data_IF_701703353673
#
_entry.id   IF_701703353673
#
_cell.length_a   1.000
_cell.length_b   1.000
_cell.length_c   1.000
_cell.angle_alpha   90.00
_cell.angle_beta   90.00
_cell.angle_gamma   90.00
#
_symmetry.space_group_name_H-M   'P 1'
#
loop_
_entity.id
_entity.type
_entity.pdbx_description
1 polymer ?
#
# COMPACT_ATOMS: atom_id res chain seq x y z
N UNK A 1 -13.10 -28.61 25.55
CA UNK A 1 -11.14 -27.92 25.06
C UNK A 1 -11.40 -26.82 24.99
N UNK A 2 -10.41 -26.36 26.09
CA UNK A 2 -10.10 -24.56 26.34
C UNK A 2 -9.60 -24.47 24.25
N UNK A 3 -9.86 -23.33 23.43
CA UNK A 3 -9.15 -23.15 22.60
C UNK A 3 -7.21 -23.01 22.36
N UNK A 4 -6.86 -23.67 21.47
CA UNK A 4 -5.27 -22.99 21.76
C UNK A 4 -5.23 -21.94 21.35
N UNK A 5 -4.12 -21.63 22.30
CA UNK A 5 -3.64 -20.22 22.30
C UNK A 5 -2.85 -20.50 20.69
N UNK A 6 -3.47 -18.93 20.16
CA UNK A 6 -2.05 -17.97 19.47
C UNK A 6 -1.00 -17.99 20.09
N UNK A 7 0.19 -18.55 18.82
CA UNK A 7 1.35 -18.76 18.89
C UNK A 7 2.02 -17.19 19.12
N UNK A 8 2.92 -16.93 19.95
CA UNK A 8 3.63 -15.25 19.48
C UNK A 8 4.30 -15.48 18.67
N UNK A 9 4.52 -14.65 17.02
CA UNK A 9 5.12 -14.25 16.36
C UNK A 9 6.17 -13.40 16.88
N UNK A 10 7.57 -14.25 15.95
CA UNK A 10 8.47 -12.94 16.12
C UNK A 10 8.36 -11.65 16.06
N UNK A 11 8.40 -10.44 16.38
CA UNK A 11 8.34 -9.63 16.32
C UNK A 11 9.53 -8.86 15.96
N UNK A 12 9.39 -7.54 14.90
CA UNK A 12 10.75 -7.14 13.63
C UNK A 12 10.67 -5.60 13.78
N UNK A 13 11.88 -5.17 13.83
CA UNK A 13 12.10 -3.92 13.38
C UNK A 13 12.06 -3.61 11.37
N UNK A 14 11.00 -2.67 11.33
CA UNK A 14 10.35 -2.20 10.12
C UNK A 14 11.71 -1.92 9.34
N UNK A 15 12.37 -0.98 9.42
CA UNK A 15 13.49 -0.72 8.59
C UNK A 15 14.49 -1.36 8.03
N UNK A 16 14.72 -1.54 6.93
CA UNK A 16 15.31 -2.61 6.07
C UNK A 16 14.53 -4.15 5.43
N UNK A 17 13.73 -4.08 6.06
CA UNK A 17 12.89 -5.27 6.08
C UNK A 17 11.90 -5.34 5.07
N UNK A 18 10.57 -4.13 5.09
CA UNK A 18 9.63 -3.75 4.30
C UNK A 18 10.00 -3.25 3.18
N UNK A 19 9.51 -3.96 1.48
CA UNK A 19 9.66 -3.36 0.39
C UNK A 19 8.59 -2.73 -0.06
N UNK A 20 8.77 -1.62 -1.30
CA UNK A 20 7.49 -1.52 -2.15
C UNK A 20 7.94 -1.19 -3.21
N UNK A 21 7.02 -1.76 -4.03
CA UNK A 21 7.38 -2.05 -5.47
C UNK A 21 6.49 -1.01 -6.20
N UNK A 22 6.47 -0.45 -7.30
CA UNK A 22 5.88 0.53 -7.86
C UNK A 22 5.53 -0.98 -9.55
N UNK A 23 5.11 -1.57 -10.06
CA UNK A 23 4.97 -2.16 -11.21
C UNK A 23 3.39 -1.91 -12.02
N UNK A 24 4.28 -1.26 -13.36
CA UNK A 24 3.72 -0.31 -14.30
C UNK A 24 2.30 -1.16 -14.74
N UNK A 25 2.63 -2.63 -15.26
CA UNK A 25 1.50 -3.65 -15.77
C UNK A 25 1.33 -4.93 -15.10
N UNK A 26 0.40 -5.09 -15.07
CA UNK A 26 0.14 -7.02 -14.13
C UNK A 26 -0.89 -7.81 -15.13
N UNK A 27 -0.86 -8.21 -15.15
CA UNK A 27 -2.07 -9.33 -16.17
C UNK A 27 -3.43 -9.34 -14.81
N UNK A 28 -3.06 -10.22 -13.76
CA UNK A 28 -3.71 -10.22 -13.01
C UNK A 28 -3.35 -9.96 -11.37
N UNK A 29 -3.81 -8.99 -11.38
CA UNK A 29 -3.09 -8.24 -9.75
C UNK A 29 -3.36 -8.98 -8.09
N UNK A 30 -4.58 -9.80 -8.89
CA UNK A 30 -5.51 -10.70 -7.73
C UNK A 30 -4.02 -11.87 -7.40
N UNK A 31 -3.45 -12.52 -8.56
CA UNK A 31 -2.58 -13.83 -8.43
C UNK A 31 -1.34 -13.35 -9.04
N UNK A 32 0.03 -12.05 -9.00
CA UNK A 32 0.38 -11.52 -9.71
C UNK A 32 1.35 -12.52 -9.63
N UNK A 33 2.16 -12.57 -10.59
CA UNK A 33 3.48 -13.89 -10.55
C UNK A 33 5.00 -12.64 -10.33
N UNK A 34 5.99 -13.67 -10.02
CA UNK A 34 7.08 -13.10 -9.53
C UNK A 34 8.06 -12.67 -10.72
N UNK A 35 7.49 -12.72 -11.82
CA UNK A 35 8.35 -11.92 -13.21
C UNK A 35 7.73 -10.72 -12.76
N UNK A 36 6.54 -10.15 -12.82
CA UNK A 36 5.63 -8.82 -12.37
C UNK A 36 6.33 -8.38 -11.78
N UNK A 37 6.28 -8.74 -10.73
CA UNK A 37 7.01 -7.83 -9.61
C UNK A 37 8.01 -7.92 -9.54
N UNK A 38 9.14 -8.22 -10.11
CA UNK A 38 10.47 -7.94 -10.21
C UNK A 38 10.72 -7.14 -12.17
N UNK A 39 9.63 -7.07 -12.53
CA UNK A 39 9.85 -6.12 -13.68
C UNK A 39 9.10 -4.80 -13.24
N UNK A 40 8.67 -4.63 -12.28
CA UNK A 40 8.74 -3.05 -11.62
C UNK A 40 10.29 -2.46 -10.71
N UNK A 41 9.39 -1.45 -10.32
CA UNK A 41 10.68 -0.59 -9.90
C UNK A 41 10.14 -0.46 -8.21
N UNK A 42 11.81 -0.78 -7.80
CA UNK A 42 11.78 -0.75 -6.00
C UNK A 42 12.16 0.53 -5.78
N UNK A 43 11.10 1.22 -4.58
CA UNK A 43 11.20 2.25 -4.03
C UNK A 43 11.90 2.29 -2.81
N UNK A 44 12.19 1.13 -2.31
CA UNK A 44 12.18 0.95 -0.78
C UNK A 44 13.24 1.74 -0.21
N UNK A 45 14.32 1.96 -1.30
CA UNK A 45 15.87 2.74 -0.73
C UNK A 45 15.44 4.05 -0.48
N UNK A 46 14.29 4.65 -1.19
CA UNK A 46 14.10 6.50 -1.29
C UNK A 46 12.89 6.30 -0.44
N UNK A 47 12.12 5.37 -0.01
CA UNK A 47 10.78 5.72 0.94
C UNK A 47 11.27 6.58 2.17
N UNK A 48 10.95 7.80 2.54
CA UNK A 48 10.92 8.69 3.84
C UNK A 48 9.62 8.04 4.66
N UNK A 49 8.17 8.25 3.91
CA UNK A 49 7.48 8.10 4.55
C UNK A 49 6.21 7.56 3.60
N UNK A 50 5.51 6.35 4.77
CA UNK A 50 4.58 5.50 3.74
C UNK A 50 3.11 6.04 4.92
N UNK A 51 1.96 6.51 4.07
CA UNK A 51 0.78 7.02 4.80
C UNK A 51 -0.35 6.71 3.76
N UNK A 52 -1.57 5.84 4.98
CA UNK A 52 -2.35 5.24 4.39
C UNK A 52 -2.33 3.81 3.90
N UNK A 53 -2.99 3.48 2.51
CA UNK A 53 -2.63 2.06 1.51
C UNK A 53 -3.77 1.21 2.94
N UNK A 54 -4.53 1.09 3.44
CA UNK A 54 -5.52 0.37 3.94
C UNK A 54 -6.54 0.66 3.34
N UNK A 55 -7.51 0.22 3.41
CA UNK A 55 -9.10 0.23 3.43
C UNK A 55 -10.03 0.40 4.71
N UNK A 56 -10.76 1.09 4.56
CA UNK A 56 -11.42 1.47 5.50
C UNK A 56 -12.92 1.32 4.97
N UNK A 57 -13.99 0.31 6.01
CA UNK A 57 -15.13 0.04 5.80
C UNK A 57 -16.53 1.14 6.79
N UNK A 58 -16.80 1.35 6.02
CA UNK A 58 -18.20 2.20 6.96
C UNK A 58 -19.00 1.03 6.91
N UNK A 59 -19.67 1.58 8.22
CA UNK A 59 -20.74 0.78 8.86
C UNK A 59 -22.20 1.29 8.31
N UNK A 60 -22.99 0.43 8.20
CA UNK A 60 -24.84 1.08 7.94
C UNK A 60 -25.57 0.59 9.46
N UNK A 61 -26.42 1.40 10.03
CA UNK A 61 -27.07 1.34 11.21
C UNK A 61 -28.31 0.53 10.40
N UNK A 62 -29.00 -0.45 10.62
CA UNK A 62 -30.48 -0.82 10.63
C UNK A 62 -31.18 -1.25 11.36
N UNK A 63 -31.54 0.07 12.15
CA UNK A 63 -32.42 -0.31 13.49
C UNK A 63 -33.90 -1.30 12.80
N UNK A 64 -34.62 -1.66 13.81
CA UNK A 64 -35.88 -2.12 13.45
C UNK A 64 -36.66 -1.97 14.68
N UNK A 65 -38.25 -1.78 14.84
CA UNK A 65 -39.44 -1.82 15.86
C UNK A 65 -39.00 -3.07 16.66
N UNK A 66 -38.40 -4.01 16.50
CA UNK A 66 -37.93 -5.13 17.43
C UNK A 66 -37.71 -5.39 18.21
N UNK A 67 -36.27 -4.13 18.39
CA UNK A 67 -35.36 -4.50 19.19
C UNK A 67 -34.71 -2.88 19.57
N UNK A 68 -34.33 -2.97 20.74
CA UNK A 68 -33.79 -1.89 21.36
C UNK A 68 -32.59 -1.88 20.85
N UNK A 69 -31.59 -2.67 20.09
CA UNK A 69 -30.07 -2.75 19.56
C UNK A 69 -30.35 -2.54 18.17
N UNK A 70 -29.59 -1.62 17.88
CA UNK A 70 -29.30 -1.34 16.65
C UNK A 70 -28.20 -2.48 16.07
N UNK A 71 -28.74 -2.96 14.68
CA UNK A 71 -27.45 -3.82 14.12
C UNK A 71 -26.80 -3.08 13.59
N UNK A 72 -25.78 -3.75 12.38
CA UNK A 72 -25.07 -3.04 11.57
C UNK A 72 -24.74 -4.05 10.74
N UNK A 73 -24.41 -3.46 9.57
CA UNK A 73 -24.29 -3.96 8.29
C UNK A 73 -23.32 -3.66 7.71
N UNK A 74 -22.17 -4.40 7.21
CA UNK A 74 -20.96 -3.98 6.31
C UNK A 74 -21.51 -2.86 5.22
N UNK A 75 -20.95 -1.49 4.95
CA UNK A 75 -21.13 -0.73 3.58
C UNK A 75 -20.17 -0.62 2.47
N UNK A 76 -19.98 0.34 2.46
CA UNK A 76 -18.87 0.78 1.14
C UNK A 76 -17.53 0.60 2.00
N UNK A 77 -16.76 0.24 0.80
CA UNK A 77 -14.97 0.15 1.27
C UNK A 77 -14.32 1.11 0.50
N UNK A 78 -13.29 2.19 1.27
CA UNK A 78 -12.98 3.20 0.52
C UNK A 78 -11.90 3.06 1.13
N UNK A 79 -9.79 4.04 0.33
CA UNK A 79 -9.27 3.71 0.80
C UNK A 79 -8.44 5.34 1.04
N UNK A 80 -9.36 5.80 1.90
CA UNK A 80 -9.24 7.79 1.51
C UNK A 80 -7.66 8.06 1.45
N UNK A 81 -6.38 7.76 2.07
CA UNK A 81 -5.49 8.36 1.93
C UNK A 81 -4.67 7.62 1.32
N UNK A 82 -3.44 7.67 -0.04
CA UNK A 82 -2.53 6.66 -0.14
C UNK A 82 -1.35 7.82 -0.71
N UNK A 83 -0.27 7.77 0.28
CA UNK A 83 0.86 8.65 0.06
C UNK A 83 1.93 7.97 0.11
N UNK A 84 3.10 8.10 -0.96
CA UNK A 84 4.73 7.71 -0.21
C UNK A 84 5.12 8.93 -0.37
N UNK A 85 6.21 9.37 0.36
CA UNK A 85 7.08 10.15 0.42
C UNK A 85 8.16 10.06 0.58
N UNK A 86 9.07 10.64 -0.55
CA UNK A 86 10.03 10.36 -1.69
C UNK A 86 11.26 11.38 -1.29
N UNK A 87 12.88 10.63 -1.35
CA UNK A 87 13.82 11.73 -1.38
C UNK A 87 13.86 12.14 -2.00
N UNK A 88 14.26 13.48 -2.00
CA UNK A 88 14.63 14.22 -3.99
C UNK A 88 16.12 13.24 -4.00
N UNK A 89 16.63 13.68 -5.56
CA UNK A 89 17.84 13.35 -5.68
C UNK A 89 18.72 14.86 -6.76
N UNK A 90 20.14 14.75 -6.45
CA UNK A 90 20.57 15.30 -7.10
C UNK A 90 20.91 14.80 -9.00
N UNK A 91 20.36 14.15 -8.74
CA UNK A 91 20.90 13.33 -10.07
C UNK A 91 19.37 13.19 -11.26
N UNK A 92 18.30 13.83 -11.48
CA UNK A 92 16.71 13.73 -10.91
C UNK A 92 16.79 12.51 -11.59
N UNK A 93 17.48 11.25 -10.53
CA UNK A 93 17.09 10.15 -10.63
C UNK A 93 15.42 10.13 -9.80
N UNK A 94 14.82 10.41 -9.49
CA UNK A 94 13.85 10.60 -8.42
C UNK A 94 12.06 10.04 -8.81
N UNK A 95 11.54 9.65 -7.58
CA UNK A 95 10.27 9.48 -7.64
C UNK A 95 9.36 10.32 -8.55
N UNK A 96 9.67 11.59 -9.13
CA UNK A 96 8.72 12.35 -10.13
C UNK A 96 9.15 12.07 -11.52
N UNK A 97 10.08 11.48 -11.77
CA UNK A 97 10.21 11.08 -13.21
C UNK A 97 9.64 9.65 -13.31
N UNK A 98 9.81 8.49 -12.31
CA UNK A 98 9.18 7.02 -12.32
C UNK A 98 7.73 7.44 -12.26
N UNK A 99 7.25 8.36 -11.35
CA UNK A 99 6.15 8.40 -11.24
C UNK A 99 5.33 9.37 -12.00
N UNK A 100 5.33 9.82 -12.99
CA UNK A 100 4.61 11.13 -13.48
C UNK A 100 2.96 11.05 -13.16
N UNK A 101 2.55 12.05 -12.94
CA UNK A 101 1.05 12.73 -13.06
C UNK A 101 0.22 11.99 -13.67
N UNK A 102 -0.75 11.41 -13.67
CA UNK A 102 -1.74 10.36 -14.53
C UNK A 102 -1.60 8.98 -14.51
N UNK A 103 0.03 8.54 -14.22
CA UNK A 103 0.14 7.37 -14.37
C UNK A 103 -0.31 6.24 -13.68
N UNK A 104 -1.31 5.26 -14.34
CA UNK A 104 -1.59 4.51 -13.76
C UNK A 104 -0.76 2.78 -13.35
N UNK A 105 -0.96 1.99 -12.46
CA UNK A 105 -0.10 1.30 -12.20
C UNK A 105 -0.55 0.23 -11.02
N UNK A 106 0.12 -0.65 -10.44
CA UNK A 106 0.49 -1.17 -9.14
C UNK A 106 1.21 -0.86 -8.21
N UNK A 107 0.63 -0.55 -7.01
CA UNK A 107 1.72 -0.29 -5.58
C UNK A 107 1.73 -1.60 -5.04
N UNK A 108 2.55 -2.62 -4.93
CA UNK A 108 2.53 -3.77 -4.47
C UNK A 108 3.81 -3.48 -3.34
N UNK A 109 2.99 -3.46 -2.04
CA UNK A 109 3.33 -3.82 -0.41
C UNK A 109 3.60 -4.80 0.17
N UNK A 110 4.72 -5.11 1.08
CA UNK A 110 5.67 -6.35 1.17
C UNK A 110 5.65 -5.82 2.78
N UNK A 111 4.77 -5.94 3.51
CA UNK A 111 5.30 -5.00 5.09
C UNK A 111 6.05 -5.97 5.77
N UNK A 112 6.27 -7.28 5.57
CA UNK A 112 7.15 -8.37 6.25
C UNK A 112 8.31 -8.84 5.37
N UNK A 113 9.05 -7.83 4.39
CA UNK A 113 9.70 -8.23 3.17
C UNK A 113 9.42 -9.04 1.91
N UNK A 114 10.23 -9.19 1.43
CA UNK A 114 10.10 -9.87 -0.48
C UNK A 114 10.69 -10.94 0.17
N UNK A 115 10.25 -11.78 0.60
CA UNK A 115 10.01 -13.50 0.92
C UNK A 115 9.05 -14.37 0.23
N UNK A 116 9.31 -15.17 -0.48
CA UNK A 116 8.34 -16.08 -0.97
C UNK A 116 7.50 -16.60 0.22
N UNK A 117 6.36 -17.01 0.14
CA UNK A 117 5.48 -17.38 0.83
C UNK A 117 4.89 -15.95 2.23
N UNK A 118 5.52 -15.16 2.33
CA UNK A 118 4.70 -13.56 3.45
C UNK A 118 3.59 -13.20 2.26
N UNK A 119 3.23 -12.60 2.94
CA UNK A 119 2.17 -11.77 2.84
C UNK A 119 2.29 -10.08 2.16
N UNK A 120 1.69 -10.12 1.16
CA UNK A 120 1.69 -8.73 0.26
C UNK A 120 0.13 -8.52 0.04
N UNK A 121 0.31 -6.91 -0.24
CA UNK A 121 -0.78 -6.08 -0.78
C UNK A 121 -0.75 -5.45 -1.67
N UNK A 122 -1.47 -5.33 -2.58
CA UNK A 122 -1.24 -5.11 -4.35
C UNK A 122 -2.59 -4.07 -4.46
N UNK A 123 -1.89 -2.90 -4.58
CA UNK A 123 -3.26 -1.77 -4.82
C UNK A 123 -3.17 -1.48 -6.44
N UNK A 124 -3.87 -1.32 -6.81
CA UNK A 124 -4.22 -0.77 -8.25
C UNK A 124 -4.62 0.62 -8.09
N UNK A 125 -3.53 1.69 -8.65
CA UNK A 125 -3.14 2.76 -8.54
C UNK A 125 -2.93 3.71 -9.39
N UNK A 126 -3.35 4.87 -9.66
CA UNK A 126 -2.84 5.99 -10.28
C UNK A 126 -2.40 7.68 -9.62
N UNK A 127 -1.27 7.89 -10.24
CA UNK A 127 -0.63 9.04 -9.35
C UNK A 127 -1.42 10.52 -9.63
N UNK A 128 -1.89 11.11 -8.64
CA UNK A 128 -2.77 12.45 -8.56
C UNK A 128 -1.67 13.22 -8.92
N UNK A 129 -0.90 13.60 -7.74
CA UNK A 129 -0.07 14.27 -7.56
C UNK A 129 1.05 14.55 -6.56
N UNK A 130 2.05 14.93 -7.29
CA UNK A 130 3.49 15.33 -6.79
C UNK A 130 3.76 16.37 -5.74
N UNK A 131 3.83 16.86 -4.71
CA UNK A 131 3.77 17.91 -3.68
C UNK A 131 5.63 18.06 -3.42
N UNK A 132 6.50 18.90 -3.67
CA UNK A 132 7.81 18.97 -3.41
C UNK A 132 7.80 19.52 -1.88
N UNK A 133 8.39 19.08 -0.86
CA UNK A 133 8.23 19.96 0.33
C UNK A 133 10.11 20.24 0.43
N UNK A 134 10.71 21.06 0.40
CA UNK A 134 11.57 21.73 0.57
C UNK A 134 11.89 22.94 1.78
N UNK A 135 12.19 21.86 2.64
CA UNK A 135 13.01 22.91 3.99
C UNK A 135 14.41 23.56 3.80
N UNK A 136 14.81 24.05 4.11
CA UNK A 136 16.08 24.84 3.93
C UNK A 136 17.07 23.84 4.64
N UNK A 137 16.30 23.35 6.08
CA UNK A 137 17.41 23.02 6.99
C UNK A 137 17.06 21.30 7.11
N UNK A 138 16.43 20.39 5.91
CA UNK A 138 15.93 19.18 5.41
C UNK A 138 16.28 18.66 4.32
N UNK A 139 17.00 17.41 4.17
CA UNK A 139 16.70 17.10 2.87
C UNK A 139 15.67 17.09 2.18
N UNK A 140 15.30 17.06 0.62
CA UNK A 140 14.17 17.31 -0.04
C UNK A 140 13.32 16.62 -0.38
N UNK A 141 12.10 16.48 -0.35
CA UNK A 141 11.04 15.27 -0.41
C UNK A 141 9.87 15.76 -1.61
N UNK A 142 9.61 14.88 -2.13
CA UNK A 142 8.51 14.39 -2.61
C UNK A 142 7.47 13.46 -2.05
N UNK A 143 6.37 14.64 -2.20
CA UNK A 143 5.04 13.48 -1.46
C UNK A 143 3.87 13.53 -2.54
N UNK A 144 3.82 11.68 -3.38
CA UNK A 144 3.04 11.68 -4.15
C UNK A 144 1.64 11.05 -3.82
N UNK A 145 0.59 11.63 -4.02
CA UNK A 145 -0.37 10.95 -3.63
C UNK A 145 -1.20 9.71 -5.03
N UNK A 146 -2.14 9.27 -4.72
CA UNK A 146 -2.78 8.64 -4.87
C UNK A 146 -3.88 7.93 -4.99
N UNK A 147 -4.55 7.70 -6.08
CA UNK A 147 -6.01 7.25 -6.09
C UNK A 147 -6.31 5.56 -6.29
N UNK A 148 -6.94 5.04 -5.31
CA UNK A 148 -6.86 3.64 -5.72
C UNK A 148 -8.16 3.87 -6.86
N UNK A 149 -8.11 3.11 -7.60
CA UNK A 149 -9.01 2.81 -9.29
C UNK A 149 -9.69 1.07 -8.70
N UNK A 150 -9.36 0.82 -8.10
CA UNK A 150 -10.13 -0.83 -8.14
C UNK A 150 -9.70 -1.53 -6.91
N UNK A 151 -10.69 -2.37 -6.48
CA UNK A 151 -10.17 -2.91 -4.86
C UNK A 151 -9.49 -3.49 -4.94
N UNK A 152 -8.44 -3.23 -3.81
CA UNK A 152 -6.94 -4.19 -3.57
C UNK A 152 -7.11 -5.16 -3.01
N UNK A 153 -5.95 -5.72 -3.83
CA UNK A 153 -5.90 -7.05 -3.59
C UNK A 153 -4.54 -7.21 -2.10
N UNK A 154 -5.40 -7.75 -0.88
CA UNK A 154 -5.20 -8.18 0.65
C UNK A 154 -4.56 -8.80 0.75
N UNK A 155 -3.55 -9.25 1.56
CA UNK A 155 -3.15 -10.44 1.82
C UNK A 155 -3.01 -11.46 0.69
N UNK A 156 -2.73 -11.08 0.03
CA UNK A 156 -1.80 -12.28 -0.64
C UNK A 156 -0.30 -12.76 -0.74
N UNK A 157 -0.55 -14.09 -0.88
CA UNK A 157 0.50 -15.04 -0.77
C UNK A 157 1.90 -14.31 -1.77
N UNK A 158 3.39 -13.80 -1.49
CA UNK A 158 4.24 -13.88 -2.54
C UNK A 158 4.86 -14.93 -3.07
N UNK A 159 4.90 -14.98 -4.51
CA UNK A 159 5.24 -16.08 -5.34
C UNK A 159 6.56 -15.89 -5.38
N UNK A 160 6.60 -17.75 -5.69
CA UNK A 160 8.20 -17.77 -5.67
C UNK A 160 9.29 -17.82 -6.46
#
# INVERSE_FOLDING_TARGET
>A
MPAPPLIPSTRYFAPGIRALVWVTTMANYLVPTRAEINAGTDLSAQVATINGWSLQGAMVDVPDMGSRFTSQVPGRLTSPTNDVTLYLSQNSIDGRGLLPRDTNGFMVCMWEGDVPGNKMDVFPARVVTQAVDTTVDDSGKVTISFAISRLPAINLSIPA
#
